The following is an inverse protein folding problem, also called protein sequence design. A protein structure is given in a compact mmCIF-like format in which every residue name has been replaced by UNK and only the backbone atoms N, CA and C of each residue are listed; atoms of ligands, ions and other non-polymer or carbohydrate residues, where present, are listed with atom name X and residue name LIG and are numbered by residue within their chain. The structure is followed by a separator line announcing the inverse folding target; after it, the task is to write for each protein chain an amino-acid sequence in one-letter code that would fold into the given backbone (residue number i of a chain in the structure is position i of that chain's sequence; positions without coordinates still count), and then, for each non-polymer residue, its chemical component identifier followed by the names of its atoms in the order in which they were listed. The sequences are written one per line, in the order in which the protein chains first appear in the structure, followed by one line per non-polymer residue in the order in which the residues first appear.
data_IF_571637374984
#
_entry.id   IF_571637374984
#
_cell.length_a   1.000
_cell.length_b   1.000
_cell.length_c   1.000
_cell.angle_alpha   90.00
_cell.angle_beta   90.00
_cell.angle_gamma   90.00
#
_symmetry.space_group_name_H-M   'P 1'
#
loop_
_entity.id
_entity.type
_entity.pdbx_description
1 polymer ?
#
# COMPACT_ATOMS: atom_id res chain seq x y z
N UNK A 1 -23.51 10.58 -7.63
CA UNK A 1 -21.80 10.49 -7.82
C UNK A 1 -21.18 11.63 -7.38
N UNK A 2 -20.67 12.06 -5.84
CA UNK A 2 -19.99 12.90 -5.64
C UNK A 2 -19.01 12.89 -6.38
N UNK A 3 -18.94 14.65 -6.74
CA UNK A 3 -17.78 15.45 -7.46
C UNK A 3 -16.37 15.40 -6.63
N UNK A 4 -15.41 14.95 -7.29
CA UNK A 4 -13.65 15.17 -6.54
C UNK A 4 -13.35 16.51 -6.25
N UNK A 5 -13.76 16.81 -4.82
CA UNK A 5 -12.77 18.50 -4.53
C UNK A 5 -11.48 18.56 -4.91
N UNK A 6 -11.23 17.91 -4.83
CA UNK A 6 -9.01 17.08 -4.40
C UNK A 6 -8.61 16.01 -5.68
N UNK A 7 -8.41 16.42 -6.56
CA UNK A 7 -8.56 14.98 -7.39
C UNK A 7 -6.69 15.28 -7.90
N UNK A 8 -6.20 15.85 -7.28
CA UNK A 8 -4.53 15.69 -7.40
C UNK A 8 -3.60 14.44 -7.69
N UNK A 9 -4.01 13.74 -6.44
CA UNK A 9 -3.37 12.22 -6.21
C UNK A 9 -3.99 11.56 -7.14
N UNK A 10 -4.92 11.18 -8.16
CA UNK A 10 -5.08 10.58 -9.11
C UNK A 10 -4.81 11.00 -10.59
N UNK A 11 -4.89 12.59 -10.97
CA UNK A 11 -4.21 13.15 -12.04
C UNK A 11 -2.43 12.66 -11.50
N UNK A 12 -1.78 13.01 -10.81
CA UNK A 12 -0.30 12.55 -10.62
C UNK A 12 -0.08 11.24 -10.95
N UNK A 13 -0.54 10.38 -10.29
CA UNK A 13 -0.58 8.66 -10.64
C UNK A 13 -0.75 8.96 -12.28
N UNK A 14 -1.67 9.20 -12.99
CA UNK A 14 -2.04 9.34 -14.51
C UNK A 14 -0.82 10.25 -15.34
N UNK A 15 -0.17 10.64 -14.79
CA UNK A 15 0.86 12.04 -14.83
C UNK A 15 0.28 13.41 -15.66
N UNK A 16 -0.65 13.45 -15.23
CA UNK A 16 -1.58 14.89 -15.46
C UNK A 16 -1.10 15.74 -15.12
N UNK A 17 -0.65 17.11 -15.41
CA UNK A 17 -0.65 18.42 -14.41
C UNK A 17 -1.78 18.39 -13.66
N UNK A 18 -0.56 18.99 -12.54
CA UNK A 18 -1.17 19.69 -10.90
C UNK A 18 -0.49 20.45 -10.82
N UNK A 19 -1.23 21.52 -9.56
CA UNK A 19 -0.41 22.78 -9.19
C UNK A 19 -0.16 22.51 -7.64
N UNK A 20 0.26 21.43 -7.38
CA UNK A 20 1.54 20.68 -6.94
C UNK A 20 1.61 19.60 -6.73
N UNK A 21 2.59 19.21 -5.87
CA UNK A 21 2.62 17.95 -5.29
C UNK A 21 1.84 16.71 -4.79
N UNK A 22 0.89 16.29 -4.93
CA UNK A 22 0.14 15.39 -3.62
C UNK A 22 0.87 14.72 -2.62
N UNK A 23 0.74 14.96 -1.68
CA UNK A 23 0.92 13.95 -0.71
C UNK A 23 -0.01 13.50 0.41
N UNK A 24 0.42 12.07 0.41
CA UNK A 24 -0.48 11.11 1.67
C UNK A 24 1.06 10.13 2.52
N UNK A 25 0.73 9.68 3.80
CA UNK A 25 1.67 8.95 3.96
C UNK A 25 0.91 7.39 4.08
N UNK A 26 2.13 6.68 3.88
CA UNK A 26 1.84 5.18 3.95
C UNK A 26 1.68 4.74 5.95
N UNK A 27 0.82 4.28 6.27
CA UNK A 27 0.01 4.03 7.69
C UNK A 27 -0.28 5.00 8.32
N UNK A 28 -0.48 6.29 7.62
CA UNK A 28 -1.29 7.79 8.02
C UNK A 28 -2.05 7.26 9.36
N UNK A 29 -3.03 6.11 9.36
CA UNK A 29 -3.81 6.06 10.34
C UNK A 29 -2.97 4.88 11.53
N UNK A 30 -2.35 5.95 12.14
CA UNK A 30 -1.57 4.79 13.11
C UNK A 30 -1.18 5.05 14.35
N UNK A 31 -0.65 4.49 15.17
CA UNK A 31 0.09 4.72 16.68
C UNK A 31 0.15 5.56 17.23
N UNK A 32 0.82 6.31 16.39
CA UNK A 32 1.61 8.08 16.86
C UNK A 32 0.71 8.87 17.14
N UNK A 33 -0.84 8.82 16.46
CA UNK A 33 -2.15 9.60 17.16
C UNK A 33 -2.55 9.31 18.24
N UNK A 34 -2.77 10.29 18.84
CA UNK A 34 -3.82 9.78 20.01
C UNK A 34 -4.90 9.14 20.35
N UNK A 35 -5.57 9.98 18.84
CA UNK A 35 -7.14 9.76 18.96
C UNK A 35 -7.32 7.97 18.40
N UNK A 36 -6.04 7.96 17.25
CA UNK A 36 -6.25 6.51 16.92
C UNK A 36 -5.70 5.18 18.26
N UNK A 37 -4.73 5.73 18.81
CA UNK A 37 -4.86 4.85 20.45
C UNK A 37 -5.76 4.56 20.95
N UNK A 38 -6.72 5.98 21.35
CA UNK A 38 -8.28 5.99 21.60
C UNK A 38 -9.16 5.32 21.14
N UNK A 39 -9.43 5.15 19.49
CA UNK A 39 -10.21 4.20 18.76
C UNK A 39 -9.66 2.80 19.18
N UNK A 40 -8.53 2.56 19.16
CA UNK A 40 -7.64 0.99 18.90
C UNK A 40 -8.32 0.29 20.67
N UNK A 41 -8.25 1.07 21.58
CA UNK A 41 -8.55 0.98 23.12
C UNK A 41 -10.55 0.30 23.04
N UNK A 42 -11.03 1.32 22.41
CA UNK A 42 -12.26 0.93 22.59
C UNK A 42 -12.52 -0.14 21.82
N UNK A 43 -11.71 -0.35 20.42
CA UNK A 43 -12.65 -1.50 19.86
C UNK A 43 -11.61 -2.88 20.41
N UNK A 44 -10.75 -2.98 21.05
CA UNK A 44 -10.28 -4.27 22.49
C UNK A 44 -9.41 -4.70 21.55
N UNK A 45 -9.11 -5.50 20.42
CA UNK A 45 -8.01 -5.73 19.54
C UNK A 45 -8.01 -5.08 17.98
N UNK A 46 -6.73 -5.54 17.27
CA UNK A 46 -6.20 -5.10 15.79
C UNK A 46 -7.06 -5.26 15.19
N UNK A 47 -7.91 -6.85 15.06
CA UNK A 47 -8.71 -7.43 14.23
C UNK A 47 -10.45 -6.82 14.41
N UNK A 48 -10.44 -6.91 15.77
CA UNK A 48 -12.02 -6.40 16.32
C UNK A 48 -12.32 -4.73 15.11
N UNK A 49 -10.82 -3.59 15.61
CA UNK A 49 -11.00 -2.41 14.87
C UNK A 49 -11.45 -2.77 13.02
N UNK A 50 -10.45 -3.77 12.84
CA UNK A 50 -10.40 -4.07 11.14
C UNK A 50 -11.89 -4.35 10.58
N UNK A 51 -12.67 -5.19 11.61
CA UNK A 51 -13.99 -5.79 11.17
C UNK A 51 -15.11 -5.00 12.02
N UNK A 52 -15.38 -3.52 12.42
CA UNK A 52 -16.05 -2.89 12.36
C UNK A 52 -15.89 -1.87 11.92
N UNK A 53 -16.59 -1.49 10.73
CA UNK A 53 -16.89 -0.66 9.26
C UNK A 53 -16.82 0.90 9.83
N UNK A 54 -17.41 1.16 11.17
CA UNK A 54 -17.34 2.34 11.76
C UNK A 54 -16.12 2.96 11.91
N UNK A 55 -15.87 1.98 13.09
CA UNK A 55 -14.25 2.27 13.30
C UNK A 55 -13.09 2.58 12.38
N UNK A 56 -13.35 1.34 11.07
CA UNK A 56 -12.41 1.40 10.52
C UNK A 56 -12.59 2.75 9.80
N UNK A 57 -13.55 3.86 9.25
CA UNK A 57 -13.87 4.73 9.17
C UNK A 57 -13.24 5.74 9.97
N UNK A 58 -13.33 5.64 11.16
CA UNK A 58 -13.37 6.61 12.09
C UNK A 58 -11.71 6.85 11.82
N UNK A 59 -11.04 5.91 12.31
CA UNK A 59 -9.19 6.18 11.98
C UNK A 59 -8.83 6.35 10.67
N UNK A 60 -9.44 5.88 9.97
CA UNK A 60 -9.16 6.36 8.35
C UNK A 60 -9.16 7.90 8.27
N UNK A 61 -10.80 8.59 8.63
CA UNK A 61 -10.62 9.99 8.72
C UNK A 61 -9.20 10.69 9.75
N UNK A 62 -9.33 10.09 10.82
CA UNK A 62 -8.18 10.99 11.58
C UNK A 62 -7.42 12.02 11.56
N UNK A 63 -6.15 11.03 10.24
CA UNK A 63 -5.24 12.24 9.87
C UNK A 63 -5.49 13.11 8.71
N UNK A 64 -6.81 13.13 8.18
CA UNK A 64 -7.29 13.87 7.10
C UNK A 64 -7.79 15.02 7.89
N UNK A 65 -8.13 15.07 9.41
CA UNK A 65 -9.06 16.10 10.46
C UNK A 65 -7.76 16.40 10.67
N UNK A 66 -6.22 16.30 11.10
CA UNK A 66 -5.12 17.09 11.19
C UNK A 66 -3.78 17.36 10.29
N UNK A 67 -3.93 16.79 9.17
CA UNK A 67 -3.28 17.23 7.70
C UNK A 67 -4.14 17.20 6.62
N UNK A 68 -3.44 18.31 5.65
CA UNK A 68 -3.95 18.54 4.16
C UNK A 68 -3.40 17.55 3.42
N UNK A 69 -3.67 16.43 3.51
CA UNK A 69 -3.53 15.07 3.16
C UNK A 69 -4.20 14.90 1.67
N UNK A 70 -3.62 14.37 0.40
CA UNK A 70 -4.43 14.88 -0.90
C UNK A 70 -5.12 12.80 -1.16
N UNK A 71 -4.88 12.18 0.01
CA UNK A 71 -5.48 11.06 -0.26
C UNK A 71 -5.73 10.50 1.01
N UNK A 72 -6.81 9.33 1.25
CA UNK A 72 -7.25 8.63 2.32
C UNK A 72 -6.61 7.11 1.89
N UNK A 73 -6.22 6.30 2.57
CA UNK A 73 -6.20 5.13 2.05
C UNK A 73 -7.26 4.39 3.42
N UNK A 74 -8.04 3.22 2.90
CA UNK A 74 -8.19 2.44 3.60
C UNK A 74 -7.69 1.31 4.91
N UNK A 75 -8.27 1.87 5.78
CA UNK A 75 -8.03 1.17 7.24
C UNK A 75 -8.35 -0.32 6.71
N UNK A 76 -6.64 -1.25 6.83
CA UNK A 76 -7.44 -3.12 7.13
C UNK A 76 -5.93 -3.35 7.66
N UNK A 77 -5.86 -4.88 7.09
CA UNK A 77 -4.51 -5.50 7.05
C UNK A 77 -4.06 -6.17 5.58
N UNK A 78 -3.07 -6.23 5.34
CA UNK A 78 -2.42 -7.09 4.16
C UNK A 78 -3.14 -8.72 4.45
N UNK A 79 -3.54 -9.09 5.34
CA UNK A 79 -3.01 -10.55 6.20
C UNK A 79 -5.13 -11.09 6.06
N UNK A 80 -5.79 -9.57 5.70
CA UNK A 80 -6.93 -10.07 5.43
C UNK A 80 -7.29 -11.23 4.20
N UNK A 81 -6.37 -11.37 3.70
CA UNK A 81 -6.55 -12.44 2.55
C UNK A 81 -6.39 -14.11 3.14
N UNK A 82 -5.62 -14.26 3.49
CA UNK A 82 -5.35 -15.72 4.36
C UNK A 82 -5.74 -16.13 5.07
N UNK A 83 -6.43 -14.56 6.47
CA UNK A 83 -7.35 -15.29 7.19
C UNK A 83 -8.65 -15.51 6.48
N UNK A 84 -9.36 -14.78 5.61
CA UNK A 84 -10.30 -15.47 5.46
C UNK A 84 -9.94 -16.84 4.33
N UNK A 85 -8.94 -16.73 4.14
CA UNK A 85 -8.55 -18.50 3.38
C UNK A 85 -8.37 -19.43 4.85
N UNK A 86 -8.69 -19.24 5.95
CA UNK A 86 -8.72 -19.94 7.06
C UNK A 86 -7.69 -20.36 8.30
N UNK A 87 -6.55 -19.32 7.97
CA UNK A 87 -5.25 -19.37 8.50
C UNK A 87 -5.56 -19.39 9.87
N UNK A 88 -6.65 -18.22 10.29
CA UNK A 88 -6.63 -18.22 11.67
C UNK A 88 -5.45 -16.82 12.22
N UNK A 89 -5.97 -15.70 11.98
CA UNK A 89 -4.77 -14.66 11.88
C UNK A 89 -5.03 -14.09 13.20
N UNK A 90 -3.98 -13.71 13.86
CA UNK A 90 -4.29 -13.17 15.49
C UNK A 90 -2.95 -11.78 15.76
N UNK A 91 -3.07 -11.18 16.28
CA UNK A 91 -2.00 -10.00 16.76
C UNK A 91 -1.81 -10.02 18.31
N UNK A 92 -0.73 -10.42 18.83
CA UNK A 92 -0.20 -10.62 20.40
C UNK A 92 0.18 -9.07 20.71
N UNK A 93 0.21 -9.18 22.04
CA UNK A 93 0.51 -7.78 22.26
C UNK A 93 2.31 -7.54 22.30
N UNK A 94 2.43 -6.80 21.67
CA UNK A 94 3.47 -5.93 21.06
C UNK A 94 4.36 -7.09 20.25
N UNK A 95 3.77 -8.35 19.83
CA UNK A 95 3.95 -9.12 19.01
C UNK A 95 3.72 -9.02 17.36
N UNK A 96 4.37 -9.14 16.12
CA UNK A 96 3.68 -8.80 14.88
C UNK A 96 2.39 -10.18 14.73
N UNK A 97 2.40 -10.02 13.57
CA UNK A 97 1.09 -10.98 12.71
C UNK A 97 1.41 -13.10 13.12
N UNK A 98 0.52 -13.33 13.59
CA UNK A 98 0.46 -14.47 13.81
C UNK A 98 -0.36 -15.90 13.17
N UNK A 99 -0.66 -16.56 12.47
CA UNK A 99 -1.40 -17.62 11.93
C UNK A 99 -1.21 -18.83 12.88
N UNK A 100 -2.27 -19.35 12.97
CA UNK A 100 -2.97 -20.95 13.69
C UNK A 100 -1.98 -22.18 13.30
N UNK A 101 -2.69 -22.05 11.64
CA UNK A 101 -2.47 -22.75 10.16
C UNK A 101 -1.15 -21.99 9.26
N UNK A 102 -0.25 -22.92 8.67
CA UNK A 102 0.75 -22.73 8.36
C UNK A 102 0.71 -23.49 6.95
N UNK A 103 1.35 -22.73 5.60
CA UNK A 103 1.21 -23.59 4.34
C UNK A 103 2.44 -24.69 4.43
N UNK A 104 2.88 -25.69 4.32
CA UNK A 104 3.61 -26.99 4.97
C UNK A 104 3.51 -27.61 3.75
N UNK A 105 2.82 -28.42 3.11
CA UNK A 105 2.22 -29.10 1.95
C UNK A 105 1.16 -28.94 0.87
N UNK A 106 1.65 -29.97 0.20
CA UNK A 106 0.65 -29.66 -0.84
C UNK A 106 -0.69 -30.12 -1.11
N UNK A 107 -1.50 -30.53 -0.25
CA UNK A 107 -2.99 -30.93 0.55
C UNK A 107 -2.82 -29.95 1.09
N UNK A 108 -2.40 -28.43 1.67
CA UNK A 108 -3.08 -27.82 2.44
C UNK A 108 -3.32 -26.73 0.90
N UNK A 109 -2.15 -26.63 0.36
CA UNK A 109 -1.80 -25.50 -0.89
C UNK A 109 -3.09 -25.59 -2.01
N UNK A 110 -3.87 -27.05 -1.85
CA UNK A 110 -4.74 -27.63 -2.77
C UNK A 110 -5.74 -27.24 -2.50
N UNK A 111 -6.10 -27.80 -1.15
CA UNK A 111 -7.09 -27.42 -0.03
C UNK A 111 -7.89 -25.69 0.27
N UNK A 112 -6.76 -25.19 0.41
CA UNK A 112 -7.00 -23.37 0.35
C UNK A 112 -8.50 -22.66 -0.55
N UNK A 113 -9.10 -22.46 -0.12
CA UNK A 113 -10.19 -21.76 -0.91
C UNK A 113 -9.66 -20.57 -1.34
N UNK A 114 -10.20 -19.74 -2.47
CA UNK A 114 -10.77 -18.74 -3.08
C UNK A 114 -11.45 -17.94 -2.12
N UNK A 115 -11.37 -16.73 -0.99
CA UNK A 115 -12.68 -16.50 -0.58
C UNK A 115 -13.44 -15.47 -1.69
N UNK A 116 -14.42 -15.40 -0.87
CA UNK A 116 -15.56 -14.76 -1.59
C UNK A 116 -15.24 -13.11 -0.89
N UNK A 117 -15.06 -12.12 -1.65
CA UNK A 117 -14.41 -10.84 -1.05
C UNK A 117 -15.91 -10.25 -0.25
N UNK A 118 -17.27 -10.27 -0.89
CA UNK A 118 -18.56 -9.73 -0.57
C UNK A 118 -18.92 -10.69 0.56
N UNK A 119 -18.70 -11.90 0.97
CA UNK A 119 -19.21 -12.87 2.58
C UNK A 119 -17.72 -12.92 3.10
N UNK A 120 -16.94 -13.31 3.23
CA UNK A 120 -15.56 -13.61 3.53
C UNK A 120 -15.33 -12.37 4.25
N UNK A 121 -14.89 -11.14 3.13
CA UNK A 121 -14.25 -10.22 3.29
C UNK A 121 -15.58 -8.88 2.94
N UNK A 122 -16.19 -9.20 3.81
CA UNK A 122 -17.39 -7.71 3.62
C UNK A 122 -17.45 -6.86 4.88
N UNK A 123 -17.20 -7.29 5.84
CA UNK A 123 -16.35 -5.69 6.55
C UNK A 123 -15.50 -4.80 6.23
N UNK A 124 -14.69 -5.72 5.39
CA UNK A 124 -13.52 -4.76 4.53
C UNK A 124 -14.49 -3.90 3.46
N UNK A 125 -15.28 -4.27 2.30
CA UNK A 125 -16.11 -3.68 1.48
C UNK A 125 -17.03 -2.53 2.70
N UNK A 126 -17.75 -2.78 3.27
CA UNK A 126 -18.40 -1.86 3.98
C UNK A 126 -17.75 -0.97 4.61
N UNK A 127 -16.74 -1.22 5.15
CA UNK A 127 -15.61 -0.07 5.74
C UNK A 127 -14.91 0.64 4.59
N UNK A 128 -15.10 0.15 3.30
CA UNK A 128 -14.59 1.04 1.72
C UNK A 128 -15.64 2.13 1.71
N UNK A 129 -16.89 1.14 1.56
CA UNK A 129 -18.38 1.83 1.21
C UNK A 129 -18.61 3.47 2.37
N UNK A 130 -18.18 3.13 3.73
CA UNK A 130 -18.54 3.91 4.63
C UNK A 130 -17.49 4.72 4.19
N UNK A 131 -16.19 4.86 4.53
CA UNK A 131 -14.82 5.84 3.88
C UNK A 131 -15.76 6.68 3.14
N UNK A 132 -15.95 5.90 2.00
CA UNK A 132 -16.22 6.69 0.69
C UNK A 132 -17.69 7.58 0.78
N UNK A 133 -18.69 7.56 1.74
CA UNK A 133 -19.63 8.15 1.91
C UNK A 133 -19.31 9.56 2.58
N UNK A 134 -18.60 9.08 3.85
CA UNK A 134 -18.16 10.11 4.94
C UNK A 134 -16.96 11.18 4.07
N UNK A 135 -15.71 10.64 3.38
CA UNK A 135 -15.11 11.28 2.67
C UNK A 135 -15.92 12.44 1.64
N UNK A 136 -16.63 12.29 1.29
CA UNK A 136 -18.33 13.09 0.66
C UNK A 136 -17.38 13.94 -0.45
N UNK A 137 -16.28 13.52 -1.36
CA UNK A 137 -15.62 13.74 -2.14
C UNK A 137 -14.27 14.85 -1.98
N UNK A 138 -14.03 14.75 -0.51
CA UNK A 138 -12.41 15.53 -0.18
C UNK A 138 -11.59 15.30 -0.72
N UNK A 139 -11.16 13.96 -0.93
CA UNK A 139 -10.18 13.68 -1.28
C UNK A 139 -10.56 11.86 -1.89
N UNK A 140 -9.72 11.11 -3.06
CA UNK A 140 -10.09 10.23 -3.28
C UNK A 140 -9.63 9.25 -2.05
N UNK A 141 -10.38 7.69 -2.06
CA UNK A 141 -9.80 6.60 -1.71
C UNK A 141 -8.83 5.86 -2.49
N UNK A 142 -7.47 5.63 -1.70
CA UNK A 142 -6.95 4.44 -1.75
C UNK A 142 -7.25 2.80 -0.76
N UNK A 143 -7.94 1.83 -2.39
CA UNK A 143 -7.80 0.30 -1.66
C UNK A 143 -6.37 -0.32 -2.00
N UNK A 144 -6.04 -0.96 -0.94
CA UNK A 144 -5.12 -2.16 -0.97
C UNK A 144 -5.27 -3.51 -0.77
N UNK A 145 -3.95 -3.99 -1.26
CA UNK A 145 -3.73 -5.38 -1.05
C UNK A 145 -2.20 -5.49 -0.71
N UNK A 146 -1.96 -6.92 0.02
CA UNK A 146 -0.17 -7.45 -0.02
C UNK A 146 -0.48 -7.97 -1.32
N UNK A 147 1.09 -7.97 -2.22
CA UNK A 147 1.18 -8.68 -3.17
C UNK A 147 1.29 -10.70 -2.79
N UNK A 148 1.08 -11.61 -3.83
CA UNK A 148 1.56 -12.88 -3.70
C UNK A 148 2.41 -13.26 -2.95
N UNK A 149 3.37 -12.71 -3.40
CA UNK A 149 5.12 -13.14 -2.70
C UNK A 149 4.36 -12.58 -1.48
N UNK A 150 4.76 -11.34 -0.40
CA UNK A 150 3.89 -11.20 0.64
C UNK A 150 3.67 -11.67 1.61
N UNK A 151 1.93 -11.99 0.85
CA UNK A 151 1.36 -12.92 1.45
C UNK A 151 1.67 -14.05 1.76
N UNK A 152 2.05 -15.11 0.39
CA UNK A 152 3.23 -16.26 0.69
C UNK A 152 3.92 -16.16 1.84
N UNK A 153 4.82 -15.11 2.13
CA UNK A 153 5.73 -15.34 3.05
C UNK A 153 5.19 -15.25 4.58
N UNK A 154 4.25 -14.57 4.55
CA UNK A 154 3.75 -14.87 6.17
C UNK A 154 2.85 -16.23 6.56
N UNK A 155 2.25 -16.50 4.90
CA UNK A 155 1.59 -17.63 5.00
C UNK A 155 2.56 -19.16 5.27
N UNK A 156 3.25 -19.17 4.80
CA UNK A 156 4.65 -20.31 4.93
C UNK A 156 5.66 -19.85 6.08
N UNK A 157 5.98 -18.73 6.32
CA UNK A 157 6.30 -18.57 7.87
C UNK A 157 5.70 -18.60 9.10
N UNK A 158 4.67 -18.43 8.94
CA UNK A 158 3.55 -18.32 10.36
C UNK A 158 2.99 -17.52 10.84
N UNK A 159 4.17 -15.81 10.47
CA UNK A 159 3.93 -15.27 11.19
C UNK A 159 5.01 -14.17 10.40
N UNK A 160 5.70 -13.09 11.30
CA UNK A 160 6.96 -12.18 10.97
C UNK A 160 7.96 -13.25 10.84
N UNK A 161 8.86 -13.06 10.17
CA UNK A 161 10.41 -13.75 9.72
C UNK A 161 11.42 -12.87 8.98
N UNK A 162 12.87 -12.73 9.79
CA UNK A 162 13.97 -12.06 9.49
C UNK A 162 14.59 -12.83 8.49
N UNK A 163 14.57 -13.62 8.16
CA UNK A 163 15.56 -14.96 7.30
C UNK A 163 14.87 -15.31 6.05
N UNK A 164 13.75 -15.33 6.53
CA UNK A 164 12.11 -16.18 4.96
C UNK A 164 13.17 -17.73 5.01
N UNK A 165 13.53 -18.16 5.74
CA UNK A 165 14.04 -19.77 5.52
C UNK A 165 13.21 -21.00 5.16
N UNK A 166 11.95 -21.15 5.20
CA UNK A 166 10.78 -21.54 5.27
C UNK A 166 10.68 -21.87 3.98
N UNK A 167 10.13 -20.28 3.16
CA UNK A 167 9.57 -20.16 2.16
C UNK A 167 10.42 -20.19 0.73
N UNK A 168 11.93 -19.69 1.39
CA UNK A 168 13.17 -19.40 0.11
C UNK A 168 13.43 -21.30 0.67
N UNK A 169 13.53 -22.37 1.38
CA UNK A 169 13.40 -23.49 0.95
C UNK A 169 12.47 -24.33 0.16
N UNK A 170 11.52 -24.00 0.53
CA UNK A 170 10.03 -23.93 -0.75
C UNK A 170 10.26 -23.74 -2.43
N UNK A 171 10.67 -22.04 -2.13
CA UNK A 171 11.15 -21.95 -3.19
C UNK A 171 11.52 -22.42 -4.03
N UNK A 172 12.74 -23.24 -3.86
CA UNK A 172 14.43 -24.07 -4.25
C UNK A 172 14.14 -25.49 -4.63
N UNK A 173 13.23 -26.02 -2.88
CA UNK A 173 12.80 -27.29 -3.79
C UNK A 173 12.26 -28.10 -3.98
N UNK A 174 10.40 -26.77 -3.81
CA UNK A 174 9.31 -27.19 -4.46
C UNK A 174 8.81 -26.16 -5.07
N UNK A 175 9.27 -25.36 -6.06
CA UNK A 175 8.98 -24.46 -6.85
C UNK A 175 7.69 -24.56 -7.16
N UNK A 176 6.95 -25.65 -8.09
CA UNK A 176 5.61 -25.95 -8.47
C UNK A 176 4.56 -25.55 -7.71
N UNK A 177 5.10 -26.17 -6.08
CA UNK A 177 3.97 -25.95 -4.70
C UNK A 177 3.83 -24.28 -4.84
N UNK A 178 5.22 -23.46 -4.54
CA UNK A 178 5.22 -22.20 -4.63
C UNK A 178 4.26 -21.81 -5.34
N UNK A 179 4.54 -21.73 -6.97
CA UNK A 179 3.71 -21.21 -8.20
C UNK A 179 2.08 -21.57 -7.64
N UNK A 180 1.75 -22.49 -7.65
CA UNK A 180 0.51 -22.96 -6.88
C UNK A 180 0.24 -22.60 -6.50
N UNK A 181 0.79 -21.94 -4.93
CA UNK A 181 0.24 -20.92 -4.19
C UNK A 181 0.02 -19.43 -4.33
N UNK A 182 1.32 -18.92 -4.99
CA UNK A 182 1.21 -17.87 -5.42
C UNK A 182 0.12 -17.09 -6.50
N UNK A 183 -0.10 -18.49 -7.70
CA UNK A 183 -1.09 -18.45 -8.34
C UNK A 183 -2.68 -18.03 -8.06
N UNK A 184 -3.13 -18.34 -6.80
CA UNK A 184 -4.27 -18.85 -5.66
C UNK A 184 -4.53 -17.74 -5.08
N UNK A 185 -3.20 -17.20 -4.81
CA UNK A 185 -2.99 -15.87 -3.87
C UNK A 185 -3.06 -14.47 -5.15
N UNK A 186 -2.94 -14.94 -6.26
CA UNK A 186 -3.71 -13.80 -6.94
C UNK A 186 -4.26 -13.64 -7.93
N UNK A 187 -5.07 -14.48 -8.39
CA UNK A 187 -6.75 -14.86 -7.99
C UNK A 187 -7.81 -13.99 -6.80
N UNK A 188 -7.34 -14.37 -5.71
CA UNK A 188 -7.82 -13.81 -4.70
C UNK A 188 -7.97 -12.61 -4.75
N UNK A 189 -6.55 -11.85 -4.70
CA UNK A 189 -5.76 -10.14 -4.53
C UNK A 189 -6.75 -9.76 -5.93
N UNK A 190 -6.88 -10.23 -6.98
CA UNK A 190 -7.83 -9.93 -8.58
C UNK A 190 -8.90 -9.79 -7.91
N UNK A 191 -9.63 -10.69 -7.24
CA UNK A 191 -11.43 -10.69 -6.96
C UNK A 191 -11.86 -9.19 -5.33
N UNK A 192 -10.45 -9.47 -4.77
CA UNK A 192 -10.39 -8.00 -3.18
C UNK A 192 -10.40 -7.00 -4.15
N UNK A 193 -9.30 -6.90 -4.58
CA UNK A 193 -9.03 -5.43 -5.28
C UNK A 193 -9.91 -4.87 -6.24
N UNK A 194 -10.97 -5.70 -7.09
CA UNK A 194 -12.47 -5.87 -8.06
C UNK A 194 -13.16 -5.21 -7.09
N UNK A 195 -13.58 -5.94 -6.03
CA UNK A 195 -14.30 -5.52 -5.05
C UNK A 195 -14.16 -4.22 -4.10
N UNK A 196 -13.03 -3.95 -4.14
CA UNK A 196 -12.87 -2.42 -3.31
C UNK A 196 -12.88 -1.55 -4.11
N UNK A 197 -12.85 -1.94 -5.70
CA UNK A 197 -12.81 -0.36 -6.74
C UNK A 197 -14.68 -0.66 -6.61
N UNK A 198 -15.32 -1.33 -7.15
CA UNK A 198 -16.66 -1.67 -7.16
C UNK A 198 -17.56 -1.03 -5.37
N UNK A 199 -16.61 -1.07 -4.65
CA UNK A 199 -17.44 -0.19 -2.94
C UNK A 199 -16.77 0.84 -3.22
N UNK A 200 -16.16 1.24 -3.87
CA UNK A 200 -16.18 3.01 -4.50
C UNK A 200 -14.45 3.49 -4.08
N UNK A 201 -13.66 2.06 -3.90
CA UNK A 201 -12.22 2.55 -3.86
C UNK A 201 -11.65 3.22 -5.35
N UNK A 202 -11.11 4.13 -5.27
CA UNK A 202 -10.64 5.31 -6.57
C UNK A 202 -9.57 5.00 -7.08
N UNK A 203 -8.41 4.70 -6.61
CA UNK A 203 -7.18 3.95 -6.72
C UNK A 203 -6.29 2.67 -5.95
N UNK A 204 -6.03 1.68 -6.63
CA UNK A 204 -5.42 1.02 -5.45
C UNK A 204 -3.93 0.56 -5.66
N UNK A 205 -3.67 -0.17 -5.05
CA UNK A 205 -2.34 -0.29 -4.48
C UNK A 205 -1.85 -2.03 -3.91
N UNK A 206 -0.84 -1.98 -4.72
CA UNK A 206 -0.33 -3.47 -4.32
C UNK A 206 1.07 -3.45 -3.68
N UNK A 207 1.16 -3.82 -2.23
CA UNK A 207 2.63 -3.84 -1.24
C UNK A 207 2.91 -5.13 -1.25
N UNK A 208 4.17 -5.35 -1.92
CA UNK A 208 5.26 -6.10 -2.04
C UNK A 208 6.37 -5.82 -1.07
N UNK A 209 5.78 -6.17 0.44
CA UNK A 209 6.99 -5.31 1.26
C UNK A 209 8.26 -6.78 1.70
N UNK A 210 8.27 -7.97 0.68
CA UNK A 210 9.13 -8.75 1.06
C UNK A 210 9.90 -9.10 -0.13
N UNK A 211 8.88 -8.33 -1.44
CA UNK A 211 10.32 -8.59 -2.90
C UNK A 211 11.49 -8.19 -2.82
N UNK A 212 12.04 -7.36 -2.27
CA UNK A 212 13.11 -7.08 -2.04
C UNK A 212 14.34 -8.31 -1.34
N UNK A 213 13.27 -9.17 -0.68
CA UNK A 213 14.17 -10.43 -0.18
C UNK A 213 14.25 -11.56 -1.32
N UNK A 214 13.94 -11.38 -2.24
CA UNK A 214 14.15 -12.24 -2.99
C UNK A 214 15.59 -12.04 -4.32
N UNK A 215 16.09 -13.00 -4.40
CA UNK A 215 17.32 -12.85 -5.22
C UNK A 215 17.43 -12.36 -6.66
N UNK A 216 17.74 -11.93 -7.57
CA UNK A 216 17.90 -11.01 -8.79
C UNK A 216 17.01 -11.53 -9.91
N UNK A 217 16.92 -12.92 -9.87
CA UNK A 217 16.52 -13.83 -10.82
C UNK A 217 15.53 -14.15 -10.71
N UNK A 218 15.03 -14.64 -8.92
CA UNK A 218 13.62 -15.50 -8.40
C UNK A 218 12.88 -14.28 -8.21
N UNK A 219 13.00 -12.70 -8.37
CA UNK A 219 11.85 -11.70 -8.29
C UNK A 219 11.00 -11.78 -9.47
N UNK A 220 11.19 -11.83 -10.37
CA UNK A 220 10.82 -11.75 -11.61
C UNK A 220 9.82 -13.10 -11.58
N UNK A 221 10.39 -13.91 -11.61
CA UNK A 221 9.55 -15.21 -11.16
C UNK A 221 8.22 -15.15 -10.24
N UNK A 222 9.00 -15.32 -9.14
CA UNK A 222 7.93 -15.41 -8.11
C UNK A 222 6.98 -14.48 -7.23
N UNK A 223 7.86 -13.59 -7.50
CA UNK A 223 6.98 -11.58 -7.39
C UNK A 223 6.50 -11.27 -8.29
N UNK A 224 7.09 -10.60 -9.21
CA UNK A 224 6.69 -9.93 -10.48
C UNK A 224 5.55 -10.17 -11.08
N UNK A 225 5.92 -11.46 -11.57
CA UNK A 225 4.85 -12.47 -12.62
C UNK A 225 3.59 -12.33 -11.94
N UNK A 226 3.21 -12.47 -10.81
CA UNK A 226 1.39 -12.18 -10.07
C UNK A 226 1.48 -10.96 -9.75
N UNK A 227 2.42 -10.07 -9.76
CA UNK A 227 1.66 -8.73 -9.45
C UNK A 227 1.63 -8.12 -10.90
N UNK A 228 2.31 -8.72 -11.93
CA UNK A 228 1.63 -8.31 -13.27
C UNK A 228 0.26 -9.17 -13.43
N UNK A 229 -0.18 -9.99 -13.44
CA UNK A 229 -1.43 -11.25 -13.15
C UNK A 229 -2.40 -10.16 -12.57
N UNK A 230 -2.25 -9.93 -11.50
CA UNK A 230 -2.76 -8.80 -10.77
C UNK A 230 -3.36 -7.50 -12.20
N UNK A 231 -2.35 -6.56 -12.18
CA UNK A 231 -2.61 -5.54 -12.83
C UNK A 231 -3.46 -5.93 -14.53
N UNK A 232 -3.09 -6.81 -14.88
CA UNK A 232 -4.13 -7.44 -16.11
C UNK A 232 -5.62 -8.24 -15.58
N UNK A 233 -5.81 -8.10 -14.29
CA UNK A 233 -6.68 -8.59 -13.70
C UNK A 233 -7.90 -7.57 -12.84
N UNK A 234 -7.22 -6.41 -13.17
CA UNK A 234 -8.00 -5.14 -12.27
C UNK A 234 -9.07 -4.76 -13.32
N UNK A 235 -9.63 -4.21 -12.39
CA UNK A 235 -11.12 -3.03 -13.13
C UNK A 235 -10.31 -1.90 -12.89
N UNK A 236 -9.84 -1.38 -14.48
CA UNK A 236 -8.99 -0.27 -15.01
C UNK A 236 -9.89 1.17 -14.74
N UNK A 237 -11.30 1.32 -15.16
CA UNK A 237 -12.58 2.06 -15.36
C UNK A 237 -13.62 1.93 -14.24
N UNK A 238 -13.93 2.86 -13.75
CA UNK A 238 -15.08 2.65 -12.68
C UNK A 238 -15.56 4.11 -12.26
N UNK A 239 -16.70 4.46 -12.57
CA UNK A 239 -17.87 5.57 -11.99
C UNK A 239 -17.14 6.75 -13.20
N UNK A 240 -17.23 6.13 -14.59
CA UNK A 240 -16.43 7.18 -15.71
C UNK A 240 -15.10 7.44 -15.44
N UNK A 241 -14.42 7.30 -14.28
CA UNK A 241 -12.98 7.53 -14.02
C UNK A 241 -11.87 6.38 -14.44
N UNK A 242 -10.40 6.58 -14.99
CA UNK A 242 -9.36 5.80 -14.78
C UNK A 242 -9.05 5.50 -13.10
N UNK A 243 -9.01 3.83 -12.87
CA UNK A 243 -8.57 3.43 -11.67
C UNK A 243 -7.06 3.56 -11.48
N UNK A 244 -6.36 4.07 -11.24
CA UNK A 244 -4.65 4.22 -10.58
C UNK A 244 -4.20 3.14 -9.94
N UNK A 245 -3.25 2.28 -10.33
CA UNK A 245 -2.37 1.21 -10.15
C UNK A 245 -1.22 1.34 -9.66
N UNK A 246 -1.00 1.23 -8.31
CA UNK A 246 0.55 1.53 -7.83
C UNK A 246 0.60 0.64 -7.56
N UNK A 247 2.07 -0.25 -7.53
CA UNK A 247 3.25 -1.52 -7.12
C UNK A 247 4.03 -0.89 -6.23
N UNK A 248 4.60 -1.88 -4.91
CA UNK A 248 5.11 -0.92 -4.41
C UNK A 248 6.08 -2.26 -3.88
N UNK A 249 6.99 -2.09 -4.07
CA UNK A 249 8.05 -2.97 -3.74
C UNK A 249 9.30 -2.87 -2.59
N UNK A 250 9.37 -3.12 -1.96
CA UNK A 250 10.37 -2.44 -0.94
C UNK A 250 11.80 -3.38 -1.08
N UNK A 251 12.91 -2.65 -1.21
CA UNK A 251 14.18 -3.26 -2.13
C UNK A 251 14.07 -3.10 -3.56
N UNK A 252 12.95 -2.61 -4.79
CA UNK A 252 12.73 -3.01 -5.84
C UNK A 252 13.32 -2.26 -6.50
N UNK A 253 14.67 -1.43 -6.33
CA UNK A 253 14.96 -0.43 -7.34
C UNK A 253 15.91 -0.92 -8.37
N UNK A 254 16.08 -2.49 -7.90
CA UNK A 254 17.09 -3.07 -8.93
C UNK A 254 16.02 -3.26 -10.50
N UNK A 255 14.72 -3.39 -9.98
CA UNK A 255 13.70 -4.27 -11.24
C UNK A 255 12.94 -2.84 -11.58
N UNK A 256 13.25 -1.99 -11.45
CA UNK A 256 12.29 -0.78 -11.69
C UNK A 256 11.08 -0.92 -13.31
N UNK A 257 12.53 -1.12 -14.22
CA UNK A 257 12.21 -0.99 -15.99
C UNK A 257 11.13 -2.48 -15.83
N UNK A 258 11.00 -3.11 -15.24
CA UNK A 258 10.35 -4.93 -15.02
C UNK A 258 8.86 -4.33 -14.79
N UNK A 259 8.87 -3.76 -13.28
CA UNK A 259 7.76 -3.34 -12.63
C UNK A 259 6.63 -2.28 -13.21
N UNK A 260 7.81 -1.55 -14.37
CA UNK A 260 6.70 -0.15 -14.82
C UNK A 260 6.44 -1.01 -15.97
N UNK A 261 6.88 -2.08 -16.89
CA UNK A 261 6.09 -2.88 -17.68
C UNK A 261 5.57 -3.69 -17.41
N UNK A 262 4.78 -3.76 -16.49
CA UNK A 262 3.74 -4.51 -16.09
C UNK A 262 2.32 -3.85 -16.23
N UNK A 263 2.68 -2.87 -16.85
CA UNK A 263 0.70 -2.01 -17.34
C UNK A 263 0.56 -1.30 -16.08
N UNK A 264 0.91 -1.00 -14.61
CA UNK A 264 1.04 -0.44 -13.51
C UNK A 264 1.06 1.12 -13.68
N UNK A 265 0.04 2.00 -13.54
CA UNK A 265 0.12 3.80 -13.41
C UNK A 265 1.31 4.40 -12.93
N UNK A 266 1.75 3.73 -11.65
CA UNK A 266 2.66 4.28 -10.77
C UNK A 266 3.64 3.24 -10.38
N UNK A 267 5.00 3.74 -9.62
CA UNK A 267 5.82 3.11 -8.80
C UNK A 267 6.38 3.23 -7.62
N UNK A 268 5.76 2.94 -6.76
CA UNK A 268 6.01 2.99 -5.24
C UNK A 268 7.51 2.69 -5.08
N UNK A 269 8.42 3.58 -4.09
CA UNK A 269 9.88 3.49 -4.27
C UNK A 269 10.22 3.99 -2.48
N UNK A 270 10.55 3.01 -2.14
CA UNK A 270 11.16 2.95 -0.84
C UNK A 270 12.97 3.92 -0.74
N UNK A 271 13.27 4.23 0.18
CA UNK A 271 14.43 5.32 0.66
C UNK A 271 15.34 5.24 0.26
N UNK A 272 15.77 3.43 -0.22
CA UNK A 272 17.21 3.11 -0.77
C UNK A 272 17.36 3.93 -2.44
N UNK A 273 16.02 4.15 -2.66
CA UNK A 273 16.16 4.42 -4.16
C UNK A 273 16.50 6.02 -4.01
N UNK A 274 17.06 6.52 -5.27
CA UNK A 274 17.01 7.68 -5.73
C UNK A 274 16.29 8.18 -6.90
N UNK A 275 15.40 9.08 -6.53
CA UNK A 275 14.23 9.14 -7.20
C UNK A 275 14.54 10.24 -8.34
N UNK A 276 15.78 10.70 -8.50
CA UNK A 276 15.73 11.11 -9.41
C UNK A 276 16.36 10.10 -11.21
N UNK A 277 17.38 9.06 -10.13
CA UNK A 277 17.89 7.94 -11.10
C UNK A 277 16.65 7.37 -11.61
N UNK A 278 15.49 6.67 -10.50
CA UNK A 278 14.17 6.27 -10.95
C UNK A 278 13.07 6.83 -11.81
N UNK A 279 13.16 8.41 -11.59
CA UNK A 279 12.65 9.01 -12.76
C UNK A 279 13.43 9.06 -13.85
N UNK A 280 14.66 8.86 -13.84
CA UNK A 280 15.34 9.18 -15.38
C UNK A 280 14.94 7.72 -16.06
N UNK A 281 14.91 6.55 -15.31
CA UNK A 281 14.95 5.17 -15.79
C UNK A 281 13.84 5.18 -16.16
N UNK A 282 12.26 5.18 -15.29
CA UNK A 282 11.25 4.59 -15.61
C UNK A 282 10.30 5.86 -15.79
N UNK A 283 10.31 7.12 -15.15
CA UNK A 283 9.35 8.39 -15.27
C UNK A 283 8.52 8.87 -16.59
N UNK A 284 9.16 8.26 -17.78
CA UNK A 284 9.23 8.67 -19.19
C UNK A 284 7.50 7.75 -18.95
N UNK A 285 7.43 6.51 -18.34
CA UNK A 285 6.35 5.56 -18.75
C UNK A 285 5.44 4.94 -17.78
N UNK A 286 5.67 5.60 -16.05
CA UNK A 286 4.92 5.56 -15.13
C UNK A 286 5.11 7.11 -13.82
N UNK A 287 3.86 7.05 -13.16
CA UNK A 287 4.79 8.02 -11.70
C UNK A 287 5.16 7.39 -11.06
N UNK A 288 6.10 7.90 -10.53
CA UNK A 288 6.63 7.62 -9.22
C UNK A 288 5.90 8.27 -7.98
N UNK A 289 5.87 7.22 -6.58
CA UNK A 289 5.58 7.53 -5.32
C UNK A 289 6.18 7.26 -4.04
N UNK A 290 6.87 8.39 -3.74
CA UNK A 290 7.90 8.30 -2.67
C UNK A 290 8.90 9.59 -2.71
N UNK A 291 9.67 9.30 -2.13
CA UNK A 291 10.46 8.07 -0.58
C UNK A 291 11.03 8.20 0.10
N UNK A 292 10.39 9.70 0.31
CA UNK A 292 11.02 9.72 2.38
C UNK A 292 11.47 8.83 3.05
N UNK A 293 12.63 8.89 3.74
CA UNK A 293 12.93 7.53 4.78
C UNK A 293 12.19 8.09 6.11
N UNK A 294 10.55 7.38 6.64
CA UNK A 294 10.53 7.79 7.73
C UNK A 294 11.39 8.39 9.23
N UNK A 295 12.42 7.83 9.06
CA UNK A 295 13.09 8.54 9.83
C UNK A 295 12.90 9.82 9.74
N UNK A 296 13.38 10.68 9.42
CA UNK A 296 13.00 12.05 9.02
C UNK A 296 12.11 12.45 9.73
N UNK A 297 11.03 12.10 10.19
CA UNK A 297 10.02 12.71 10.88
C UNK A 297 10.29 12.56 12.38
N UNK A 298 11.60 11.81 12.87
CA UNK A 298 12.30 12.34 14.23
C UNK A 298 12.94 13.86 14.00
N UNK A 299 13.47 14.17 12.92
CA UNK A 299 14.28 15.29 13.21
C UNK A 299 13.64 16.46 13.25
N UNK A 300 14.52 17.94 13.99
CA UNK A 300 13.46 19.29 13.74
C UNK A 300 12.85 19.30 12.37
N UNK A 301 12.06 20.66 12.53
CA UNK A 301 11.45 21.01 11.47
C UNK A 301 12.14 21.65 10.32
N UNK A 302 13.16 22.20 10.33
CA UNK A 302 13.98 22.83 9.42
C UNK A 302 14.80 21.35 8.71
N UNK A 303 14.93 20.33 9.51
CA UNK A 303 15.71 19.29 8.80
C UNK A 303 14.20 18.48 7.97
N UNK A 304 13.29 18.39 8.37
CA UNK A 304 12.39 17.52 7.60
C UNK A 304 12.19 18.26 6.17
N UNK A 305 11.68 19.71 6.37
CA UNK A 305 11.79 20.65 5.38
C UNK A 305 13.06 20.54 4.16
N UNK A 306 14.69 20.12 4.68
CA UNK A 306 15.20 20.78 3.59
C UNK A 306 15.38 18.90 3.27
N UNK A 307 14.92 17.73 3.49
CA UNK A 307 15.07 16.48 2.98
C UNK A 307 13.55 16.91 2.16
N UNK A 308 12.63 17.11 2.14
CA UNK A 308 11.34 17.41 1.54
C UNK A 308 12.01 18.26 0.01
N UNK A 309 12.43 19.45 0.35
CA UNK A 309 13.53 20.44 -0.28
C UNK A 309 14.17 19.39 -1.75
N UNK A 310 14.99 18.47 -1.27
CA UNK A 310 15.93 17.64 -1.57
C UNK A 310 15.06 16.56 -3.01
N UNK A 311 14.02 16.27 -1.90
CA UNK A 311 13.24 14.92 -3.12
C UNK A 311 12.51 15.90 -3.88
N UNK A 312 11.80 16.92 -3.52
CA UNK A 312 11.44 17.29 -4.48
C UNK A 312 12.27 18.15 -6.02
N UNK A 313 13.10 18.56 -5.07
CA UNK A 313 14.68 19.32 -6.33
C UNK A 313 14.73 17.84 -7.12
N UNK A 314 15.10 16.82 -6.61
CA UNK A 314 15.84 15.50 -7.35
C UNK A 314 14.66 14.93 -8.09
N UNK A 315 13.10 14.95 -7.99
CA UNK A 315 12.27 15.05 -8.91
C UNK A 315 12.39 15.66 -10.21
N UNK A 316 12.50 17.23 -9.81
CA UNK A 316 12.19 17.95 -10.63
C UNK A 316 11.08 18.42 -11.11
N UNK A 317 10.97 19.55 -12.28
CA UNK A 317 9.93 20.37 -13.06
C UNK A 317 9.07 18.87 -13.42
N UNK A 318 7.76 18.63 -13.51
CA UNK A 318 6.74 17.91 -14.63
C UNK A 318 6.10 17.41 -13.85
N UNK A 319 4.80 16.64 -13.85
CA UNK A 319 3.68 15.71 -13.40
C UNK A 319 4.27 14.24 -13.33
N UNK A 320 3.73 13.52 -12.19
CA UNK A 320 3.80 12.10 -11.95
C UNK A 320 4.47 11.53 -10.78
N UNK A 321 4.70 12.91 -10.05
CA UNK A 321 5.24 12.57 -8.72
C UNK A 321 4.33 13.01 -7.28
N UNK A 322 3.81 11.49 -6.83
CA UNK A 322 3.05 11.22 -5.55
C UNK A 322 4.30 11.38 -4.33
N UNK A 323 4.05 12.43 -3.37
CA UNK A 323 5.20 12.60 -2.48
C UNK A 323 4.55 11.63 -0.96
N UNK A 324 5.61 11.06 -0.51
CA UNK A 324 4.79 10.22 -0.01
C UNK A 324 6.26 9.02 1.10
N UNK A 325 6.30 8.86 2.53
CA UNK A 325 7.32 8.11 2.98
C UNK A 325 7.84 6.68 2.00
N UNK A 326 9.19 6.57 2.13
CA UNK A 326 9.30 5.30 1.53
C UNK A 326 9.01 3.48 2.05
N UNK A 327 8.12 4.42 3.37
CA UNK A 327 7.51 2.85 3.86
C UNK A 327 6.57 3.49 5.29
N UNK A 328 6.05 2.54 5.54
CA UNK A 328 5.43 2.95 6.41
C UNK A 328 5.50 4.09 7.91
N UNK A 329 4.99 4.76 8.26
CA UNK A 329 5.20 5.86 9.58
C UNK A 329 5.53 5.05 10.83
N UNK A 330 6.31 5.64 11.39
CA UNK A 330 6.68 4.63 13.03
C UNK A 330 5.68 5.54 13.92
N UNK A 331 5.26 4.20 14.67
CA UNK A 331 4.41 4.78 15.87
C UNK A 331 4.75 5.27 17.25
N UNK A 332 5.96 5.85 17.27
CA UNK A 332 6.25 6.93 17.77
C UNK A 332 6.90 8.18 17.26
N UNK A 333 6.93 8.20 16.12
CA UNK A 333 7.05 9.66 15.55
C UNK A 333 6.24 10.34 16.26
N UNK A 334 6.79 12.22 16.65
CA UNK A 334 5.93 13.23 17.07
C UNK A 334 5.10 13.69 16.13
N UNK A 335 3.46 13.72 16.55
CA UNK A 335 2.52 14.02 16.27
C UNK A 335 2.68 15.65 15.15
N UNK A 336 3.35 15.94 15.53
CA UNK A 336 3.47 17.61 14.99
C UNK A 336 3.96 17.71 13.36
N UNK A 337 5.21 16.13 13.41
CA UNK A 337 5.92 16.28 12.22
C UNK A 337 5.63 15.70 11.25
N UNK A 338 4.15 15.06 10.81
CA UNK A 338 3.69 15.06 9.94
C UNK A 338 2.75 15.99 9.37
N UNK A 339 2.72 16.93 10.10
CA UNK A 339 1.96 18.61 9.51
C UNK A 339 3.29 19.12 8.85
N UNK A 340 4.22 19.28 9.45
CA UNK A 340 5.64 20.14 8.93
C UNK A 340 5.62 19.47 7.38
N UNK A 341 5.73 17.93 7.79
CA UNK A 341 5.76 17.29 6.19
C UNK A 341 4.65 17.73 5.34
N UNK A 342 3.89 17.42 5.84
CA UNK A 342 2.27 17.96 4.53
C UNK A 342 2.63 19.80 3.82
N UNK A 343 2.94 20.33 4.89
CA UNK A 343 2.88 21.70 4.96
C UNK A 343 3.78 21.84 3.75
N UNK A 344 5.35 21.27 4.16
CA UNK A 344 6.57 21.85 3.41
C UNK A 344 6.02 21.01 2.10
N UNK A 345 5.46 20.07 1.64
CA UNK A 345 5.52 19.29 0.34
C UNK A 345 4.34 20.32 -0.73
N UNK A 346 3.27 20.74 0.27
CA UNK A 346 2.69 22.09 -0.58
C UNK A 346 3.10 23.04 -0.91
N UNK A 347 3.93 23.52 -0.17
CA UNK A 347 5.01 24.82 0.00
C UNK A 347 5.69 24.97 -1.44
N UNK A 348 6.50 23.64 -1.08
CA UNK A 348 8.20 23.94 -1.65
C UNK A 348 7.70 23.46 -3.26
N UNK A 349 6.64 22.17 -3.31
CA UNK A 349 6.15 21.92 -4.94
C UNK A 349 5.56 23.01 -5.55
N UNK A 350 5.59 23.73 -5.15
CA UNK A 350 4.47 24.94 -6.14
C UNK A 350 5.59 25.29 -7.73
N UNK A 351 6.62 25.34 -7.46
CA UNK A 351 7.84 26.02 -8.83
C UNK A 351 7.66 24.87 -9.53
N UNK A 352 7.67 23.75 -8.87
CA UNK A 352 7.81 22.74 -9.99
C UNK A 352 6.49 21.94 -10.63
N UNK A 353 5.76 22.51 -10.59
CA UNK A 353 4.04 22.34 -11.34
C UNK A 353 4.03 23.94 -12.30
N UNK A 354 4.53 25.04 -12.33
CA UNK A 354 4.57 26.07 -13.45
C UNK A 354 4.23 25.94 -14.77
#
# INVERSE_FOLDING_TARGET
MTTLKNDRYLRALLRQPVDMTPIWMMRQAGRYLPEYKATRAQAGDFMSLCRNADLACEVTLQPLRRYALDAAILFSDILTIPDAMGLGLSFGAGEGPKFERVIDSKSVVENLPIPDPEQELQYVMNAVRTIRRELNGDVPLIGFSGSPWTLATYMVEGGSSKAFTKIKKMLYSEPHLLHALLDKLADSVILYLNAQIKAGAQAVMVFDTWGGVLAHREYPEFSLRYMHKIVDGLIRDHEGRRVPVTLFTKGGGLWLEAIADTGCDAVGLDWTVDIAEARRRVGHKVALQGNMDPSVLYAPADRIEDEVRSILAAFGEGSGHVFNLGHGIHQDVPEESPKVLVDAVHQLSKPYHL
#
